data_IF_249358827883
#
_entry.id   IF_249358827883
#
_cell.length_a   1.000
_cell.length_b   1.000
_cell.length_c   1.000
_cell.angle_alpha   90.00
_cell.angle_beta   90.00
_cell.angle_gamma   90.00
#
_symmetry.space_group_name_H-M   'P 1'
#
loop_
_entity.id
_entity.type
_entity.pdbx_description
1 polymer ?
#
# COMPACT_ATOMS: atom_id res chain seq x y z
N UNK A 1 4.77 -8.92 5.74
CA UNK A 1 5.13 -9.57 6.77
C UNK A 1 3.79 -9.07 7.72
N UNK A 2 2.59 -9.80 8.59
CA UNK A 2 1.61 -9.23 9.36
C UNK A 2 2.55 -8.66 10.73
N UNK A 3 2.19 -7.39 10.99
CA UNK A 3 3.14 -6.88 12.23
C UNK A 3 2.24 -6.96 13.11
N UNK A 4 0.62 -7.12 13.03
CA UNK A 4 -0.39 -7.46 14.08
C UNK A 4 -2.00 -8.25 13.49
N UNK A 5 -2.51 -8.52 14.17
CA UNK A 5 -3.97 -8.62 14.11
C UNK A 5 -4.57 -7.55 14.37
N UNK A 6 -5.37 -6.88 13.56
CA UNK A 6 -6.47 -6.04 13.75
C UNK A 6 -7.17 -6.14 14.96
N UNK A 7 -7.20 -5.17 16.03
CA UNK A 7 -7.90 -4.62 17.08
C UNK A 7 -9.35 -4.98 16.93
N UNK A 8 -10.30 -5.75 17.58
CA UNK A 8 -11.79 -6.17 17.35
C UNK A 8 -12.80 -4.50 16.79
N UNK A 9 -11.96 -3.03 17.29
CA UNK A 9 -12.67 -1.96 16.38
C UNK A 9 -12.32 -1.80 14.81
N UNK A 10 -11.48 -2.96 14.06
CA UNK A 10 -11.45 -2.53 12.90
C UNK A 10 -9.82 -1.80 13.02
N UNK A 11 -9.20 -1.35 13.91
CA UNK A 11 -8.04 -0.50 13.95
C UNK A 11 -6.68 -1.04 14.03
N UNK A 12 -5.36 -0.58 13.57
CA UNK A 12 -4.31 -1.29 14.33
C UNK A 12 -3.31 0.24 15.18
N UNK A 13 -2.73 -0.89 16.12
CA UNK A 13 -1.77 0.27 16.32
C UNK A 13 -1.04 0.86 15.96
N UNK A 14 0.01 1.95 15.86
CA UNK A 14 1.13 2.72 15.16
C UNK A 14 0.25 2.96 13.51
N UNK A 15 -0.79 3.29 13.66
CA UNK A 15 -1.68 4.02 12.41
C UNK A 15 -1.38 3.37 11.24
N UNK A 16 -1.37 1.77 11.58
CA UNK A 16 -0.92 1.10 10.17
C UNK A 16 -2.71 0.55 9.94
N UNK A 17 -2.69 -0.07 8.47
CA UNK A 17 -3.77 -0.48 8.31
C UNK A 17 -4.51 -1.79 8.21
N UNK A 18 -5.68 -1.61 8.77
CA UNK A 18 -6.20 -3.16 9.10
C UNK A 18 -6.76 -3.60 7.34
N UNK A 19 -6.18 -4.90 7.38
CA UNK A 19 -6.60 -5.12 5.74
C UNK A 19 -7.60 -5.91 6.30
N UNK A 20 -8.27 -6.28 5.16
CA UNK A 20 -9.41 -7.97 4.98
C UNK A 20 -9.01 -9.10 5.15
N UNK A 21 -8.01 -9.41 5.26
CA UNK A 21 -7.50 -10.42 6.34
C UNK A 21 -7.10 -10.50 7.68
N UNK A 22 -7.72 -9.28 8.42
CA UNK A 22 -7.37 -8.95 9.90
C UNK A 22 -6.12 -9.15 9.94
N UNK A 23 -5.12 -8.25 9.64
CA UNK A 23 -4.05 -8.31 9.40
C UNK A 23 -3.79 -6.58 9.56
N UNK A 24 -2.85 -5.80 10.11
CA UNK A 24 -2.36 -4.65 9.80
C UNK A 24 -1.03 -4.89 9.26
N UNK A 25 -0.75 -4.23 8.33
CA UNK A 25 -0.28 -3.49 7.31
C UNK A 25 0.17 -1.83 7.41
N UNK A 26 1.46 -2.04 7.38
CA UNK A 26 2.21 -0.33 7.04
C UNK A 26 1.29 0.23 5.77
N UNK A 27 1.22 -0.48 4.80
CA UNK A 27 -0.12 0.16 3.70
C UNK A 27 -1.17 -0.96 3.18
N UNK A 28 -2.13 -0.49 2.83
CA UNK A 28 -3.27 -0.99 2.62
C UNK A 28 -3.08 -2.41 0.94
N UNK A 29 -1.99 -1.85 0.26
CA UNK A 29 -1.40 -2.76 -1.09
C UNK A 29 0.23 -2.28 -1.25
N UNK A 30 0.44 -3.23 -1.86
CA UNK A 30 2.02 -2.98 -1.97
C UNK A 30 2.93 -3.26 -0.89
N UNK A 31 4.33 -3.14 -1.17
CA UNK A 31 5.48 -2.86 -0.18
C UNK A 31 5.35 -1.55 0.12
N UNK A 32 5.45 -1.27 1.43
CA UNK A 32 5.63 0.22 1.71
C UNK A 32 7.31 0.62 1.81
N UNK A 33 7.97 1.87 1.00
CA UNK A 33 9.26 2.03 0.71
C UNK A 33 9.96 2.57 1.68
N UNK A 34 9.22 2.20 3.21
CA UNK A 34 9.95 3.03 4.88
C UNK A 34 8.84 4.02 5.05
N UNK A 35 9.93 4.54 6.21
CA UNK A 35 9.14 5.68 7.06
C UNK A 35 8.98 7.43 6.12
N UNK A 36 8.20 7.89 6.12
CA UNK A 36 7.35 9.26 5.30
C UNK A 36 8.75 10.21 6.53
N UNK A 37 9.65 9.96 7.56
CA UNK A 37 10.10 10.98 8.15
C UNK A 37 11.03 12.17 6.96
N UNK A 38 11.64 11.40 6.21
CA UNK A 38 12.51 12.31 5.20
C UNK A 38 11.95 12.42 3.57
N UNK A 39 10.52 12.49 3.53
CA UNK A 39 10.21 12.05 2.30
C UNK A 39 9.78 10.87 1.74
N UNK A 40 8.42 11.06 0.67
CA UNK A 40 8.23 9.45 -0.01
C UNK A 40 8.75 9.62 -1.50
N UNK A 41 9.84 8.31 -1.79
CA UNK A 41 10.17 8.95 -3.47
C UNK A 41 8.59 8.93 -3.96
N UNK A 42 9.50 9.53 -5.73
CA UNK A 42 8.13 9.21 -7.11
C UNK A 42 7.44 8.00 -6.67
N UNK A 43 6.02 8.35 -7.08
CA UNK A 43 4.82 7.12 -6.88
C UNK A 43 4.64 6.60 -5.70
N UNK A 44 5.41 7.07 -4.45
CA UNK A 44 5.38 6.85 -3.24
C UNK A 44 4.37 8.18 -2.21
N UNK A 45 3.02 7.82 -1.33
CA UNK A 45 2.37 8.92 -0.46
C UNK A 45 2.13 8.64 0.96
N UNK A 46 2.27 9.50 1.46
CA UNK A 46 2.39 9.06 2.73
C UNK A 46 0.83 9.31 3.48
N UNK A 47 0.04 8.76 2.83
CA UNK A 47 -1.59 8.47 2.85
C UNK A 47 -1.21 6.69 3.13
N UNK A 48 -2.41 6.89 4.18
CA UNK A 48 -2.18 5.59 4.89
C UNK A 48 -1.70 5.11 6.19
N UNK A 49 -1.93 6.29 7.02
CA UNK A 49 -1.37 6.15 8.76
C UNK A 49 0.04 7.29 8.58
N UNK A 50 0.12 8.00 7.91
CA UNK A 50 1.12 9.15 7.57
C UNK A 50 2.93 8.53 8.19
N UNK A 51 3.18 7.80 8.46
CA UNK A 51 4.42 7.25 8.96
C UNK A 51 5.13 6.29 8.20
N UNK A 52 4.58 5.86 7.44
CA UNK A 52 5.05 4.78 6.27
C UNK A 52 4.73 5.42 4.19
N UNK A 53 5.75 5.55 3.72
CA UNK A 53 5.52 5.63 2.65
C UNK A 53 4.89 4.51 1.59
N UNK A 54 3.76 4.68 1.69
CA UNK A 54 2.68 3.82 0.77
C UNK A 54 2.62 3.98 -1.00
N UNK A 55 2.91 2.85 -1.87
CA UNK A 55 2.89 3.20 -2.94
C UNK A 55 1.47 3.89 -3.67
N UNK A 56 1.56 4.78 -4.58
CA UNK A 56 0.13 5.25 -5.23
C UNK A 56 0.35 5.25 -6.96
N UNK A 57 -0.88 4.69 -7.22
CA UNK A 57 -0.78 4.90 -8.70
C UNK A 57 -0.06 6.31 -9.33
N UNK A 58 0.54 6.43 -10.66
CA UNK A 58 1.02 7.50 -11.05
C UNK A 58 -0.09 8.55 -11.25
N UNK A 59 -1.32 8.15 -11.42
CA UNK A 59 -2.21 9.14 -11.66
C UNK A 59 -2.85 9.70 -10.57
N UNK A 60 -2.47 8.73 -9.38
CA UNK A 60 -3.19 8.70 -7.84
C UNK A 60 -4.28 8.03 -7.39
N UNK A 61 -4.57 7.37 -8.35
CA UNK A 61 -5.87 6.26 -8.22
C UNK A 61 -5.33 5.25 -7.17
N UNK A 62 -6.36 4.58 -6.64
CA UNK A 62 -6.03 3.54 -5.67
C UNK A 62 -5.42 2.51 -6.66
N UNK A 63 -4.29 1.55 -5.84
CA UNK A 63 -4.09 0.23 -6.68
C UNK A 63 -5.53 -0.63 -5.97
N UNK A 64 -5.21 -1.71 -7.48
CA UNK A 64 -6.60 -2.58 -7.47
C UNK A 64 -5.79 -3.48 -6.59
N UNK A 65 -4.43 -4.00 -6.36
CA UNK A 65 -4.25 -4.47 -5.69
C UNK A 65 -2.57 -5.02 -6.06
N UNK A 66 -1.62 -5.97 -5.52
CA UNK A 66 -0.31 -6.24 -5.58
C UNK A 66 0.01 -6.70 -6.81
N UNK A 67 0.60 -6.71 -7.47
CA UNK A 67 1.34 -7.30 -8.87
C UNK A 67 1.93 -8.60 -8.66
N UNK A 68 1.47 -9.33 -9.56
CA UNK A 68 1.73 -10.81 -8.91
C UNK A 68 2.52 -11.57 -10.45
N UNK A 69 3.97 -11.73 -10.17
CA UNK A 69 5.13 -11.78 -10.60
C UNK A 69 5.33 -10.77 -12.28
N UNK A 70 5.01 -9.48 -11.86
CA UNK A 70 5.44 -8.53 -13.08
C UNK A 70 3.97 -8.20 -13.19
N UNK A 71 3.14 -9.29 -12.96
CA UNK A 71 1.94 -9.03 -14.07
C UNK A 71 0.46 -8.37 -13.01
N UNK A 72 -0.08 -7.82 -13.47
CA UNK A 72 -1.95 -7.31 -12.90
C UNK A 72 -3.03 -8.04 -14.13
N UNK A 73 -4.08 -7.65 -13.79
CA UNK A 73 -5.01 -8.16 -14.50
C UNK A 73 -5.27 -7.24 -15.96
N UNK A 74 -6.23 -7.77 -16.68
CA UNK A 74 -6.18 -7.48 -18.12
C UNK A 74 -6.81 -5.38 -17.75
N UNK A 75 -5.72 -4.48 -18.38
CA UNK A 75 -5.83 -3.59 -18.37
C UNK A 75 -4.97 -2.55 -17.35
N UNK A 76 -4.42 -3.00 -16.50
CA UNK A 76 -3.61 -2.65 -15.30
C UNK A 76 -1.93 -2.70 -15.72
N UNK A 77 -1.65 -2.12 -15.01
CA UNK A 77 0.25 -2.01 -15.14
C UNK A 77 0.74 -2.24 -13.92
N UNK A 78 1.69 -2.93 -13.71
CA UNK A 78 2.67 -2.99 -12.33
C UNK A 78 3.52 -2.11 -12.44
N UNK A 79 3.39 -1.39 -11.00
CA UNK A 79 4.15 -0.05 -10.70
C UNK A 79 4.65 0.08 -9.71
N UNK A 80 5.37 1.02 -9.10
CA UNK A 80 6.35 1.28 -7.98
C UNK A 80 5.92 0.74 -6.87
N UNK A 81 6.39 0.11 -5.80
CA UNK A 81 5.76 -0.62 -4.38
C UNK A 81 5.40 -1.86 -5.30
N UNK A 82 5.57 -2.57 -6.45
CA UNK A 82 4.56 -4.29 -6.51
C UNK A 82 3.12 -3.94 -6.73
N UNK A 83 2.22 -3.02 -6.62
CA UNK A 83 1.04 -2.54 -6.75
C UNK A 83 0.56 -2.87 -8.27
N UNK A 84 -0.71 -3.23 -8.49
CA UNK A 84 -1.64 -2.74 -9.68
C UNK A 84 -2.55 -1.85 -10.28
N UNK A 85 -1.61 -0.70 -11.08
CA UNK A 85 -2.22 0.57 -11.63
C UNK A 85 -2.95 0.61 -12.73
N UNK A 86 -4.25 1.58 -12.54
CA UNK A 86 -4.44 1.24 -14.13
C UNK A 86 -3.80 1.77 -15.65
N UNK A 87 -3.83 1.03 -16.56
CA UNK A 87 -2.97 1.59 -17.33
C UNK A 87 -3.64 2.49 -18.62
N UNK A 88 -3.83 3.84 -18.17
CA UNK A 88 -4.68 4.74 -19.22
C UNK A 88 -3.92 5.64 -19.47
#
# INVERSE_FOLDING_TARGET
>A
MAVKSCSEDGSCPDRLVCTSSDYCCECPYGQGAGKCAHGCPPNYSCDYGGEYCCPKCPQGDKPYGSCFNGECATGYICSAGNICCNRK
#
